data_IF_829388006492
#
_entry.id   IF_829388006492
#
_cell.length_a   1.000
_cell.length_b   1.000
_cell.length_c   1.000
_cell.angle_alpha   90.00
_cell.angle_beta   90.00
_cell.angle_gamma   90.00
#
_symmetry.space_group_name_H-M   'P 1'
#
loop_
_entity.id
_entity.type
_entity.pdbx_description
1 polymer ?
#
# COMPACT_ATOMS: atom_id res chain seq x y z
N UNK A 1 74.02 42.10 -71.83
CA UNK A 1 73.87 43.03 -70.67
C UNK A 1 73.68 42.23 -69.49
N UNK A 2 74.79 41.79 -69.01
CA UNK A 2 74.48 40.65 -68.23
C UNK A 2 74.00 40.80 -66.62
N UNK A 3 72.81 40.78 -65.98
CA UNK A 3 72.32 40.98 -65.22
C UNK A 3 73.03 40.10 -64.31
N UNK A 4 74.03 38.91 -64.17
CA UNK A 4 74.75 38.34 -63.08
C UNK A 4 75.89 39.28 -62.94
N UNK A 5 76.38 40.10 -63.74
CA UNK A 5 77.77 41.16 -63.43
C UNK A 5 77.72 42.06 -62.95
N UNK A 6 75.81 42.74 -63.24
CA UNK A 6 75.78 43.71 -61.78
C UNK A 6 75.59 42.97 -60.29
N UNK A 7 75.37 41.91 -60.44
CA UNK A 7 74.20 41.09 -59.13
C UNK A 7 76.33 40.87 -58.33
N UNK A 8 77.35 40.69 -59.35
CA UNK A 8 78.21 40.29 -58.63
C UNK A 8 79.08 41.04 -57.95
N UNK A 9 79.23 42.27 -58.93
CA UNK A 9 80.12 43.85 -57.95
C UNK A 9 79.02 44.88 -56.94
N UNK A 10 77.81 43.96 -56.78
CA UNK A 10 77.07 44.49 -55.36
C UNK A 10 77.39 43.23 -54.13
N UNK A 11 77.89 42.28 -54.76
CA UNK A 11 78.60 41.60 -53.32
C UNK A 11 77.40 40.88 -53.35
N UNK A 12 76.43 40.35 -54.04
CA UNK A 12 75.39 39.30 -54.00
C UNK A 12 76.04 37.85 -54.32
N UNK A 13 76.19 37.20 -53.47
CA UNK A 13 76.50 35.72 -53.64
C UNK A 13 75.19 34.82 -54.22
N UNK A 14 75.19 34.17 -55.11
CA UNK A 14 74.04 33.69 -55.33
C UNK A 14 73.26 32.06 -54.89
N UNK A 15 74.60 31.79 -54.61
CA UNK A 15 75.18 30.65 -53.66
C UNK A 15 74.60 30.65 -52.37
N UNK A 16 74.96 31.89 -51.77
CA UNK A 16 74.55 32.49 -50.45
C UNK A 16 73.37 32.48 -50.13
N UNK A 17 72.83 33.29 -51.18
CA UNK A 17 70.97 33.48 -51.15
C UNK A 17 70.02 32.10 -51.02
N UNK A 18 70.87 30.81 -52.34
CA UNK A 18 70.30 29.63 -52.64
C UNK A 18 70.13 29.02 -50.81
N UNK A 19 71.63 29.05 -50.74
CA UNK A 19 71.87 28.15 -49.35
C UNK A 19 70.66 29.00 -48.12
N UNK A 20 70.79 30.02 -48.39
CA UNK A 20 69.60 30.56 -47.27
C UNK A 20 68.01 30.24 -47.28
N UNK A 21 67.69 30.40 -48.59
CA UNK A 21 66.65 29.95 -49.00
C UNK A 21 66.14 28.29 -48.49
N UNK A 22 67.46 27.46 -49.11
CA UNK A 22 67.40 26.31 -48.54
C UNK A 22 67.06 26.09 -47.07
N UNK A 23 67.66 26.84 -46.41
CA UNK A 23 67.60 26.89 -44.45
C UNK A 23 65.98 27.51 -44.20
N UNK A 24 65.75 28.55 -44.63
CA UNK A 24 64.22 28.91 -44.64
C UNK A 24 63.57 27.91 -45.07
N UNK A 25 63.63 27.09 -45.95
CA UNK A 25 62.68 26.02 -46.47
C UNK A 25 62.86 25.05 -45.20
N UNK A 26 63.58 24.73 -45.00
CA UNK A 26 63.93 23.51 -43.80
C UNK A 26 63.31 23.95 -42.71
N UNK A 27 63.67 25.23 -42.02
CA UNK A 27 62.91 25.78 -40.74
C UNK A 27 61.44 25.70 -41.11
N UNK A 28 60.90 26.29 -42.14
CA UNK A 28 59.23 26.36 -42.47
C UNK A 28 58.58 24.94 -42.54
N UNK A 29 59.39 24.04 -42.83
CA UNK A 29 58.38 23.13 -43.38
C UNK A 29 58.62 21.96 -41.36
N UNK A 30 59.53 22.35 -40.47
CA UNK A 30 60.20 22.21 -39.18
C UNK A 30 58.81 22.50 -38.27
N UNK A 31 58.64 24.23 -38.65
CA UNK A 31 57.71 24.87 -37.87
C UNK A 31 55.93 24.26 -38.37
N UNK A 32 55.42 24.60 -39.59
CA UNK A 32 54.68 23.52 -39.88
C UNK A 32 54.05 22.59 -39.20
N UNK A 33 54.96 21.25 -39.42
CA UNK A 33 54.88 20.23 -38.90
C UNK A 33 54.98 20.24 -37.45
N UNK A 34 55.98 20.93 -36.53
CA UNK A 34 56.21 20.98 -35.25
C UNK A 34 55.22 21.87 -34.64
N UNK A 35 55.50 22.66 -34.93
CA UNK A 35 54.27 23.85 -34.19
C UNK A 35 52.69 24.38 -34.58
N UNK A 36 52.34 24.37 -35.52
CA UNK A 36 51.40 24.90 -35.73
C UNK A 36 50.30 23.15 -36.36
N UNK A 37 50.56 22.16 -36.18
CA UNK A 37 49.97 20.79 -35.87
C UNK A 37 49.87 20.41 -34.16
N UNK A 38 50.54 20.57 -33.28
CA UNK A 38 50.20 20.59 -32.07
C UNK A 38 49.29 21.65 -31.92
N UNK A 39 49.74 22.73 -32.03
CA UNK A 39 48.72 23.90 -31.54
C UNK A 39 47.35 23.46 -32.01
N UNK A 40 47.21 23.40 -33.75
CA UNK A 40 45.75 23.23 -33.94
C UNK A 40 45.21 22.16 -33.21
N UNK A 41 45.81 20.95 -33.16
CA UNK A 41 45.12 20.06 -31.96
C UNK A 41 44.52 20.09 -30.83
N UNK A 42 45.69 21.18 -29.95
CA UNK A 42 45.18 21.52 -28.37
C UNK A 42 43.66 22.74 -29.06
N UNK A 43 43.82 23.41 -30.00
CA UNK A 43 42.75 24.47 -29.98
C UNK A 43 41.70 23.32 -30.31
N UNK A 44 41.53 22.74 -31.22
CA UNK A 44 40.21 21.92 -31.78
C UNK A 44 40.23 20.88 -30.53
N UNK A 45 41.10 19.93 -29.32
CA UNK A 45 40.58 19.60 -27.93
C UNK A 45 39.89 20.20 -26.87
N UNK A 46 40.06 21.53 -27.01
CA UNK A 46 39.61 22.84 -25.95
C UNK A 46 38.59 22.84 -26.13
N UNK A 47 37.75 22.98 -27.47
CA UNK A 47 36.97 24.01 -27.85
C UNK A 47 36.11 22.26 -28.01
N UNK A 48 36.29 21.22 -28.51
CA UNK A 48 35.79 19.80 -28.33
C UNK A 48 34.94 19.41 -27.11
N UNK A 49 35.92 20.12 -25.95
CA UNK A 49 35.82 19.58 -24.36
C UNK A 49 34.87 20.51 -23.96
N UNK A 50 34.56 22.03 -24.91
CA UNK A 50 33.61 22.80 -24.28
C UNK A 50 32.43 22.62 -25.01
N UNK A 51 32.54 22.07 -25.84
CA UNK A 51 31.06 21.53 -26.88
C UNK A 51 30.13 20.54 -25.89
N UNK A 52 31.36 19.38 -25.86
CA UNK A 52 30.89 18.25 -25.00
C UNK A 52 30.03 18.67 -23.73
N UNK A 53 30.84 19.51 -22.97
CA UNK A 53 30.56 20.42 -21.60
C UNK A 53 29.44 20.99 -21.47
N UNK A 54 29.00 21.70 -22.68
CA UNK A 54 27.71 22.39 -22.67
C UNK A 54 26.72 21.17 -23.29
N UNK A 55 27.20 20.57 -23.96
CA UNK A 55 26.07 19.52 -24.20
C UNK A 55 25.52 18.76 -23.40
N UNK A 56 26.14 18.15 -22.65
CA UNK A 56 26.47 17.04 -20.84
C UNK A 56 25.72 18.55 -20.43
N UNK A 57 26.09 19.64 -20.17
CA UNK A 57 25.07 20.30 -19.12
C UNK A 57 23.67 20.69 -19.45
N UNK A 58 23.30 20.79 -20.44
CA UNK A 58 22.04 20.99 -21.24
C UNK A 58 21.45 19.69 -20.84
N UNK A 59 21.82 18.89 -21.60
CA UNK A 59 21.48 17.26 -21.46
C UNK A 59 21.07 16.88 -19.76
N UNK A 60 21.53 17.52 -18.51
CA UNK A 60 21.34 17.21 -17.10
C UNK A 60 20.59 18.09 -17.10
N UNK A 61 20.18 19.05 -16.90
CA UNK A 61 19.27 19.99 -17.17
C UNK A 61 17.80 19.37 -17.64
N UNK A 62 17.78 18.69 -18.80
CA UNK A 62 17.01 18.55 -19.36
C UNK A 62 16.29 17.29 -18.67
N UNK A 63 17.58 16.48 -18.07
CA UNK A 63 16.92 14.82 -16.96
C UNK A 63 16.92 15.52 -15.85
N UNK A 64 17.16 16.84 -15.25
CA UNK A 64 16.94 17.16 -14.15
C UNK A 64 15.52 17.02 -14.20
N UNK A 65 15.01 18.51 -14.89
CA UNK A 65 13.41 18.90 -14.94
C UNK A 65 12.58 17.69 -15.25
N UNK A 66 12.69 16.70 -16.35
CA UNK A 66 12.24 15.53 -16.72
C UNK A 66 12.12 14.34 -14.96
N UNK A 67 13.32 14.32 -15.03
CA UNK A 67 13.11 13.94 -13.19
C UNK A 67 12.67 14.32 -11.88
N UNK A 68 12.49 15.29 -11.85
CA UNK A 68 11.41 16.12 -10.87
C UNK A 68 9.95 16.35 -11.66
N UNK A 69 9.23 16.28 -12.94
CA UNK A 69 8.19 16.23 -13.32
C UNK A 69 7.79 15.01 -12.86
N UNK A 70 8.48 13.53 -13.20
CA UNK A 70 8.30 12.05 -12.79
C UNK A 70 7.92 12.09 -11.61
N UNK A 71 8.64 12.71 -10.71
CA UNK A 71 8.52 12.51 -9.30
C UNK A 71 7.39 13.08 -8.61
N UNK A 72 7.09 14.36 -9.06
CA UNK A 72 6.12 15.39 -8.85
C UNK A 72 4.44 14.42 -9.51
N UNK A 73 4.85 13.84 -10.56
CA UNK A 73 3.78 12.77 -10.97
C UNK A 73 3.50 11.55 -10.10
N UNK A 74 4.85 11.18 -9.66
CA UNK A 74 4.58 9.80 -8.72
C UNK A 74 3.53 10.22 -7.47
N UNK A 75 4.57 11.45 -6.83
CA UNK A 75 4.40 12.32 -5.80
C UNK A 75 2.13 12.25 -5.62
N UNK A 76 1.99 12.83 -6.71
CA UNK A 76 0.79 13.20 -6.61
C UNK A 76 -0.04 11.78 -6.89
N UNK A 77 0.18 10.75 -7.54
CA UNK A 77 -0.52 9.50 -7.77
C UNK A 77 -0.55 8.55 -6.52
N UNK A 78 0.35 9.09 -6.01
CA UNK A 78 0.50 8.33 -4.00
C UNK A 78 -0.33 8.83 -3.61
N UNK A 79 -0.13 10.36 -3.47
CA UNK A 79 -1.80 10.92 -2.60
C UNK A 79 -3.02 10.62 -2.93
N UNK A 80 -3.02 10.74 -4.27
CA UNK A 80 -4.69 10.07 -5.09
C UNK A 80 -5.14 8.59 -4.44
N UNK A 81 -3.81 7.84 -4.65
CA UNK A 81 -4.06 6.43 -3.90
C UNK A 81 -4.36 6.28 -2.13
N UNK A 82 -3.56 7.18 -1.99
CA UNK A 82 -4.19 6.81 -0.65
C UNK A 82 -5.30 7.45 -0.26
N UNK A 83 -5.58 8.52 -0.80
CA UNK A 83 -6.94 8.85 -0.21
C UNK A 83 -8.06 8.08 -0.79
N UNK A 84 -8.06 7.20 -1.86
CA UNK A 84 -8.53 6.28 -2.65
C UNK A 84 -8.75 5.36 -1.28
N UNK A 85 -7.64 4.66 -0.37
CA UNK A 85 -7.70 3.76 0.52
C UNK A 85 -8.35 4.03 1.58
N UNK A 86 -7.76 5.50 1.96
CA UNK A 86 -8.92 5.66 3.11
C UNK A 86 -10.13 5.58 3.24
N UNK A 87 -9.93 6.17 1.69
CA UNK A 87 -12.04 6.41 1.55
C UNK A 87 -12.30 4.89 1.85
N UNK A 88 -11.94 3.91 0.73
CA UNK A 88 -12.42 2.55 1.14
C UNK A 88 -12.53 2.04 2.06
N UNK A 89 -11.81 1.80 3.00
CA UNK A 89 -11.59 1.91 4.25
C UNK A 89 -12.36 2.21 5.34
N UNK A 90 -13.01 3.85 5.28
CA UNK A 90 -14.20 4.19 5.95
C UNK A 90 -15.61 3.37 5.29
N UNK A 91 -15.85 3.24 3.95
CA UNK A 91 -16.69 2.59 3.44
C UNK A 91 -16.80 0.90 3.90
N UNK A 92 -15.51 0.22 4.10
CA UNK A 92 -15.67 -1.22 4.36
C UNK A 92 -16.17 -0.81 6.08
N UNK A 93 -15.43 -0.19 7.08
CA UNK A 93 -15.61 0.46 7.93
C UNK A 93 -17.23 0.24 8.38
N UNK A 94 -17.82 1.33 7.84
CA UNK A 94 -19.18 1.82 8.11
C UNK A 94 -20.18 0.41 7.25
N UNK A 95 -19.84 -0.46 6.37
CA UNK A 95 -20.77 -1.77 6.15
C UNK A 95 -20.32 -2.63 6.72
N UNK A 96 -19.55 -2.46 7.94
CA UNK A 96 -18.93 -3.89 8.81
C UNK A 96 -19.52 -3.09 10.03
N UNK A 97 -19.91 -1.96 10.63
CA UNK A 97 -20.53 -1.79 11.10
C UNK A 97 -22.32 -1.94 11.43
N UNK A 98 -22.64 -1.29 9.99
CA UNK A 98 -24.23 -1.69 9.89
C UNK A 98 -24.28 -3.23 9.83
N UNK A 99 -23.83 -4.02 9.17
CA UNK A 99 -24.02 -5.67 9.08
C UNK A 99 -23.83 -6.05 10.46
N UNK A 100 -22.67 -5.93 11.09
CA UNK A 100 -22.93 -6.19 12.58
C UNK A 100 -23.85 -6.00 13.66
N UNK A 101 -24.57 -4.37 13.53
CA UNK A 101 -25.84 -4.02 13.80
C UNK A 101 -26.79 -5.09 13.96
N UNK A 102 -26.89 -5.09 12.34
CA UNK A 102 -27.95 -5.87 11.86
C UNK A 102 -27.97 -7.67 12.35
N UNK A 103 -27.03 -8.13 12.68
CA UNK A 103 -27.03 -9.55 13.15
C UNK A 103 -26.91 -9.61 14.66
N UNK A 104 -26.78 -8.37 15.17
CA UNK A 104 -26.54 -7.87 16.65
C UNK A 104 -28.43 -8.11 16.76
N UNK A 105 -28.94 -7.41 16.04
CA UNK A 105 -30.85 -7.53 15.84
C UNK A 105 -31.20 -8.56 15.57
N UNK A 106 -31.00 -9.29 14.78
CA UNK A 106 -31.11 -10.71 14.41
C UNK A 106 -31.19 -11.54 15.78
N UNK A 107 -29.81 -11.58 16.55
CA UNK A 107 -29.21 -12.73 17.80
C UNK A 107 -30.37 -12.06 19.01
N UNK A 108 -30.63 -10.93 19.27
CA UNK A 108 -31.21 -10.16 19.96
C UNK A 108 -32.91 -11.60 19.93
N UNK A 109 -33.03 -10.89 18.85
CA UNK A 109 -34.85 -11.24 18.26
C UNK A 109 -35.04 -13.18 18.79
N UNK A 110 -33.82 -14.03 18.11
CA UNK A 110 -33.72 -15.03 18.19
C UNK A 110 -33.52 -15.62 20.04
N UNK A 111 -33.01 -14.69 20.77
CA UNK A 111 -32.64 -14.57 22.20
C UNK A 111 -33.88 -14.54 22.96
N UNK A 112 -35.23 -13.14 22.62
CA UNK A 112 -35.75 -13.07 22.95
C UNK A 112 -37.20 -14.04 22.75
N UNK A 113 -36.72 -15.21 21.61
CA UNK A 113 -37.82 -15.76 21.11
C UNK A 113 -38.01 -16.91 21.93
N UNK A 114 -36.33 -17.45 21.94
CA UNK A 114 -35.87 -18.58 22.88
C UNK A 114 -36.30 -18.42 24.15
N UNK A 115 -36.38 -16.73 24.95
CA UNK A 115 -36.28 -16.79 26.38
C UNK A 115 -38.22 -17.28 26.50
N UNK A 116 -38.85 -16.49 25.86
CA UNK A 116 -40.23 -16.75 25.21
C UNK A 116 -40.88 -18.29 26.00
N UNK A 117 -40.04 -18.57 25.04
CA UNK A 117 -40.27 -20.30 24.92
C UNK A 117 -39.77 -21.23 26.04
N UNK A 118 -38.91 -20.41 26.51
CA UNK A 118 -38.18 -20.86 27.73
C UNK A 118 -39.32 -20.92 29.45
N UNK A 119 -39.77 -19.54 28.80
CA UNK A 119 -41.04 -19.28 29.91
C UNK A 119 -42.21 -20.49 29.78
N UNK A 120 -42.28 -20.42 28.72
CA UNK A 120 -43.87 -21.13 28.76
C UNK A 120 -43.45 -22.59 28.89
N UNK A 121 -41.95 -22.88 28.47
CA UNK A 121 -41.97 -24.35 29.05
C UNK A 121 -41.81 -24.78 30.67
N UNK A 122 -41.05 -23.76 31.15
CA UNK A 122 -40.83 -23.60 32.69
C UNK A 122 -42.93 -23.50 33.38
N UNK A 123 -43.14 -22.26 32.56
CA UNK A 123 -45.07 -22.95 33.51
C UNK A 123 -45.37 -23.59 33.50
N UNK A 124 -45.29 -24.52 31.83
CA UNK A 124 -46.17 -25.83 32.21
C UNK A 124 -45.67 -26.61 33.33
N UNK A 125 -44.31 -26.97 33.37
CA UNK A 125 -43.70 -27.91 34.41
C UNK A 125 -43.61 -27.33 35.63
N UNK A 126 -44.08 -26.03 36.03
CA UNK A 126 -44.82 -25.47 37.33
C UNK A 126 -46.03 -26.17 37.81
N UNK A 127 -47.18 -25.62 36.50
CA UNK A 127 -48.32 -26.16 36.56
C UNK A 127 -48.52 -27.62 37.03
N UNK A 128 -47.54 -28.54 36.45
CA UNK A 128 -47.43 -29.99 36.68
C UNK A 128 -47.18 -30.23 38.03
N UNK A 129 -45.75 -29.90 38.41
CA UNK A 129 -45.53 -29.51 39.74
C UNK A 129 -46.83 -29.39 41.17
N UNK A 130 -47.50 -28.15 40.75
CA UNK A 130 -48.25 -28.03 41.86
C UNK A 130 -49.58 -28.83 41.82
N UNK A 131 -50.07 -29.42 41.26
CA UNK A 131 -50.86 -30.32 40.97
C UNK A 131 -50.48 -31.70 41.26
N UNK A 132 -49.50 -31.85 41.63
CA UNK A 132 -48.68 -32.91 42.36
C UNK A 132 -48.59 -32.97 43.72
N UNK A 133 -47.93 -31.51 44.32
CA UNK A 133 -48.19 -31.12 45.36
C UNK A 133 -50.12 -31.17 46.01
N UNK A 134 -50.46 -30.34 45.15
CA UNK A 134 -52.25 -30.69 45.40
C UNK A 134 -52.37 -31.97 45.61
N UNK A 135 -52.05 -32.60 45.20
CA UNK A 135 -52.33 -34.03 45.02
C UNK A 135 -52.14 -35.01 46.58
N UNK A 136 -50.64 -34.61 46.79
CA UNK A 136 -50.50 -34.89 47.68
C UNK A 136 -51.04 -34.74 49.54
N UNK A 137 -50.99 -33.07 48.98
CA UNK A 137 -51.34 -32.58 50.32
C UNK A 137 -53.04 -33.01 50.59
N UNK A 138 -53.63 -32.64 49.28
CA UNK A 138 -55.39 -33.49 49.42
C UNK A 138 -55.38 -35.22 49.97
N UNK A 139 -54.47 -35.57 49.43
CA UNK A 139 -54.47 -37.26 49.84
C UNK A 139 -54.02 -37.21 51.77
N UNK A 140 -53.34 -36.60 51.74
CA UNK A 140 -52.98 -36.45 53.30
C UNK A 140 -53.63 -35.54 54.45
N UNK A 141 -54.18 -35.02 53.96
CA UNK A 141 -55.56 -33.99 54.20
C UNK A 141 -56.65 -35.58 54.51
N UNK A 142 -57.69 -35.77 53.60
CA UNK A 142 -57.67 -37.31 53.09
C UNK A 142 -57.89 -38.47 54.59
N UNK A 143 -56.35 -38.61 54.20
CA UNK A 143 -55.34 -39.69 55.47
C UNK A 143 -56.11 -39.31 56.72
N UNK A 144 -56.02 -38.19 57.30
CA UNK A 144 -56.25 -37.36 58.49
C UNK A 144 -57.38 -37.40 59.05
N UNK A 145 -58.42 -36.93 58.11
CA UNK A 145 -59.78 -36.89 58.48
C UNK A 145 -60.24 -38.20 58.91
N UNK A 146 -59.98 -39.34 57.58
CA UNK A 146 -60.13 -41.06 57.36
C UNK A 146 -59.59 -41.73 59.20
N UNK A 147 -58.51 -40.79 60.01
CA UNK A 147 -58.05 -41.32 61.36
C UNK A 147 -58.93 -40.29 62.27
N UNK A 148 -59.21 -39.26 62.22
CA UNK A 148 -59.71 -38.50 63.38
C UNK A 148 -61.46 -38.91 63.47
N UNK A 149 -61.81 -38.94 62.13
CA UNK A 149 -63.81 -38.99 62.18
C UNK A 149 -64.14 -40.22 61.64
N UNK A 150 -63.78 -41.65 61.17
CA UNK A 150 -64.61 -42.77 60.99
C UNK A 150 -65.63 -43.51 62.48
N UNK A 151 -66.71 -43.22 62.19
CA UNK A 151 -67.61 -43.87 62.36
C UNK A 151 -67.94 -45.28 62.22
N UNK A 152 -68.28 -46.17 63.03
CA UNK A 152 -68.36 -48.07 62.49
C UNK A 152 -69.16 -47.63 61.04
N UNK A 153 -70.27 -46.92 60.88
CA UNK A 153 -71.27 -47.23 60.01
C UNK A 153 -70.07 -47.27 58.64
N UNK A 154 -69.41 -45.94 58.53
CA UNK A 154 -68.54 -45.30 57.68
C UNK A 154 -68.10 -46.40 56.73
N UNK A 155 -66.75 -47.23 58.40
CA UNK A 155 -65.78 -47.99 57.68
C UNK A 155 -66.20 -49.14 57.25
N UNK A 156 -67.87 -49.79 57.50
CA UNK A 156 -68.40 -51.18 56.95
C UNK A 156 -68.47 -50.99 55.22
N UNK A 157 -69.06 -49.71 55.39
CA UNK A 157 -69.90 -49.54 53.78
C UNK A 157 -68.11 -49.33 52.49
N UNK A 158 -67.20 -48.28 53.32
CA UNK A 158 -65.91 -48.42 51.99
C UNK A 158 -65.25 -49.71 51.79
N UNK A 159 -65.00 -50.91 53.08
CA UNK A 159 -65.27 -52.43 53.10
C UNK A 159 -65.31 -52.86 51.75
N UNK A 160 -67.08 -52.75 51.66
CA UNK A 160 -67.96 -53.42 50.88
C UNK A 160 -67.82 -52.99 49.42
N UNK A 161 -67.28 -51.78 48.82
CA UNK A 161 -66.83 -51.17 48.01
C UNK A 161 -65.51 -51.46 47.33
N UNK A 162 -64.67 -51.62 48.15
CA UNK A 162 -63.20 -52.04 47.97
C UNK A 162 -63.40 -54.07 47.68
N UNK A 163 -64.11 -54.54 47.68
CA UNK A 163 -64.21 -56.05 47.73
C UNK A 163 -64.87 -56.19 46.56
N UNK A 164 -65.47 -55.30 45.49
CA UNK A 164 -66.18 -55.56 44.54
C UNK A 164 -65.40 -55.18 43.49
#
# INVERSE_FOLDING_TARGET
MDFAEILSKIGFDWKLALANLINFLIIFYLLKKFAFAPIGRIIRERKDRIDEGLEKANRSEEILNASKKKSDEIIAGAKEEANKIIAKGYEQARQSIEHAALEAMKKQEEILLRAQKGIDRERISMEARVREEMAELVAGGVKKIIKEDITPAVKKSILEKVTS
#
